data_IF_017719267932
#
_entry.id   IF_017719267932
#
_cell.length_a   1.000
_cell.length_b   1.000
_cell.length_c   1.000
_cell.angle_alpha   90.00
_cell.angle_beta   90.00
_cell.angle_gamma   90.00
#
_symmetry.space_group_name_H-M   'P 1'
#
loop_
_entity.id
_entity.type
_entity.pdbx_description
1 polymer ?
#
# COMPACT_ATOMS: atom_id res chain seq x y z
N UNK A 1 6.43 26.81 -36.07
CA UNK A 1 5.42 27.99 -36.54
C UNK A 1 4.15 27.25 -35.47
N UNK A 2 3.06 27.67 -36.26
CA UNK A 2 1.27 26.97 -35.61
C UNK A 2 1.15 25.66 -35.65
N UNK A 3 1.97 24.97 -36.26
CA UNK A 3 1.84 23.51 -36.03
C UNK A 3 2.61 22.52 -34.96
N UNK A 4 3.50 23.64 -34.37
CA UNK A 4 4.63 22.99 -33.03
C UNK A 4 3.64 23.58 -31.88
N UNK A 5 2.64 24.99 -32.06
CA UNK A 5 1.85 25.43 -30.99
C UNK A 5 0.90 24.65 -30.92
N UNK A 6 0.04 23.78 -31.79
CA UNK A 6 -1.05 23.17 -32.00
C UNK A 6 -0.79 21.79 -31.41
N UNK A 7 0.84 21.52 -31.69
CA UNK A 7 0.83 20.26 -30.75
C UNK A 7 1.11 20.32 -29.37
N UNK A 8 1.29 21.22 -29.04
CA UNK A 8 1.90 21.97 -27.64
C UNK A 8 -0.09 21.75 -26.49
N UNK A 9 -0.55 22.00 -27.42
CA UNK A 9 -1.81 22.68 -26.87
C UNK A 9 -2.70 20.83 -26.59
N UNK A 10 -2.23 20.43 -27.61
CA UNK A 10 -3.35 18.81 -26.89
C UNK A 10 -3.58 18.40 -25.91
N UNK A 11 -4.72 18.08 -26.08
CA UNK A 11 -5.52 17.67 -24.31
C UNK A 11 -5.70 16.29 -24.70
N UNK A 12 -6.28 15.59 -23.40
CA UNK A 12 -7.18 14.17 -23.25
C UNK A 12 -7.72 14.22 -22.11
N UNK A 13 -8.83 14.15 -22.11
CA UNK A 13 -9.64 13.57 -20.98
C UNK A 13 -9.71 12.38 -20.48
N UNK A 14 -9.17 12.24 -19.11
CA UNK A 14 -9.40 11.15 -18.17
C UNK A 14 -10.31 11.26 -17.57
N UNK A 15 -10.74 9.99 -16.33
CA UNK A 15 -11.28 9.92 -15.23
C UNK A 15 -10.80 9.52 -14.24
N UNK A 16 -10.88 10.07 -13.01
CA UNK A 16 -10.23 10.24 -12.08
C UNK A 16 -10.54 9.08 -11.07
N UNK A 17 -9.72 8.67 -9.79
CA UNK A 17 -10.48 7.89 -8.88
C UNK A 17 -11.52 8.07 -8.28
N UNK A 18 -11.86 9.43 -8.03
CA UNK A 18 -12.97 10.03 -7.60
C UNK A 18 -13.97 9.67 -8.90
N UNK A 19 -14.34 10.05 -9.78
CA UNK A 19 -15.13 10.21 -11.08
C UNK A 19 -15.24 10.87 -11.89
N UNK A 20 -14.23 12.21 -11.30
CA UNK A 20 -14.33 13.37 -11.73
C UNK A 20 -13.26 13.04 -12.99
N UNK A 21 -13.75 14.16 -14.10
CA UNK A 21 -13.33 14.18 -15.87
C UNK A 21 -12.14 15.14 -15.20
N UNK A 22 -10.92 14.52 -15.99
CA UNK A 22 -9.91 16.21 -15.90
C UNK A 22 -9.01 16.04 -17.36
N UNK A 23 -9.11 17.17 -17.49
CA UNK A 23 -8.04 17.54 -19.25
C UNK A 23 -6.85 17.53 -18.88
N UNK A 24 -5.84 16.78 -19.06
CA UNK A 24 -4.80 16.69 -19.31
C UNK A 24 -3.64 17.45 -20.36
N UNK A 25 -2.96 17.40 -20.67
CA UNK A 25 -2.25 17.61 -21.75
C UNK A 25 -1.48 16.31 -22.04
N UNK A 26 -1.88 15.87 -23.47
CA UNK A 26 -1.78 14.65 -24.21
C UNK A 26 -0.32 13.47 -23.93
N UNK A 27 0.69 14.50 -23.56
CA UNK A 27 2.25 14.08 -22.93
C UNK A 27 2.19 14.60 -21.74
N UNK A 28 2.55 13.40 -20.91
CA UNK A 28 2.97 13.95 -19.29
C UNK A 28 4.63 13.97 -19.29
N UNK A 29 5.06 15.03 -18.68
CA UNK A 29 6.78 14.50 -18.90
C UNK A 29 7.41 14.87 -17.48
N UNK A 30 6.20 15.90 -16.48
CA UNK A 30 6.68 16.13 -15.32
C UNK A 30 5.61 16.24 -14.48
N UNK A 31 5.48 15.62 -13.32
CA UNK A 31 4.39 15.39 -12.64
C UNK A 31 4.78 15.55 -11.21
N UNK A 32 3.97 16.49 -9.95
CA UNK A 32 3.90 16.80 -8.69
C UNK A 32 3.03 15.29 -7.96
N UNK A 33 3.42 14.89 -7.13
CA UNK A 33 3.07 13.67 -6.66
C UNK A 33 2.97 13.51 -5.23
N UNK A 34 1.67 13.71 -4.66
CA UNK A 34 1.48 12.78 -3.03
C UNK A 34 1.57 11.85 -2.76
N UNK A 35 1.35 11.31 -2.06
CA UNK A 35 1.03 9.45 -1.36
C UNK A 35 2.30 8.97 -1.66
N UNK A 36 2.83 8.29 -0.86
CA UNK A 36 3.92 7.30 -1.04
C UNK A 36 3.75 6.15 -1.74
N UNK A 37 2.13 5.66 -2.12
CA UNK A 37 1.72 4.90 -2.82
C UNK A 37 1.08 4.90 -3.50
N UNK A 38 1.42 6.46 -4.60
CA UNK A 38 0.78 6.61 -5.45
C UNK A 38 2.46 6.98 -6.05
N UNK A 39 3.70 7.01 -5.47
CA UNK A 39 4.63 7.15 -5.92
C UNK A 39 5.49 5.77 -6.25
N UNK A 40 5.16 4.71 -5.68
CA UNK A 40 5.44 3.53 -5.81
C UNK A 40 5.22 2.43 -6.66
N UNK A 41 3.59 2.84 -7.20
CA UNK A 41 3.03 2.48 -8.58
C UNK A 41 3.47 3.06 -9.63
N UNK A 42 3.75 4.62 -9.97
CA UNK A 42 4.56 5.28 -11.02
C UNK A 42 6.03 4.63 -10.68
N UNK A 43 6.38 4.28 -10.12
CA UNK A 43 7.69 4.22 -9.97
C UNK A 43 7.65 2.70 -10.62
N UNK A 44 6.70 1.45 -10.52
CA UNK A 44 6.49 0.19 -10.56
C UNK A 44 5.99 0.31 -11.95
N UNK A 45 5.41 1.20 -12.87
CA UNK A 45 5.00 0.85 -13.88
C UNK A 45 6.10 1.37 -15.19
N UNK A 46 7.62 2.04 -14.22
CA UNK A 46 8.31 2.54 -14.85
C UNK A 46 8.60 4.06 -16.08
N UNK A 47 7.60 4.83 -14.84
CA UNK A 47 7.83 6.32 -15.18
C UNK A 47 8.14 7.35 -14.16
N UNK A 48 8.89 6.61 -12.87
CA UNK A 48 9.42 7.42 -12.21
C UNK A 48 10.35 8.81 -12.63
N UNK A 49 10.85 8.52 -13.58
CA UNK A 49 11.86 9.63 -14.11
C UNK A 49 10.93 10.33 -14.37
N UNK A 50 9.75 10.89 -14.37
CA UNK A 50 8.85 11.59 -14.62
C UNK A 50 7.94 12.59 -13.52
N UNK A 51 8.40 12.03 -12.16
CA UNK A 51 8.01 12.74 -10.99
C UNK A 51 9.02 13.86 -11.19
N UNK A 52 8.97 15.29 -11.03
CA UNK A 52 9.57 16.25 -10.86
C UNK A 52 9.11 17.11 -9.15
N UNK A 53 8.14 16.39 -8.79
CA UNK A 53 8.06 17.32 -6.82
C UNK A 53 7.45 16.13 -5.98
N UNK A 54 7.76 16.36 -4.81
CA UNK A 54 6.71 15.01 -4.11
C UNK A 54 6.26 15.83 -2.90
N UNK A 55 5.62 15.35 -1.89
CA UNK A 55 5.21 15.70 -0.85
C UNK A 55 6.28 15.12 0.76
N UNK A 56 6.06 15.81 1.51
CA UNK A 56 6.98 15.15 3.00
C UNK A 56 7.41 13.68 2.95
N UNK A 57 6.18 13.10 2.54
CA UNK A 57 5.96 11.90 3.71
C UNK A 57 6.90 10.90 2.12
N UNK A 58 6.95 11.38 1.04
CA UNK A 58 7.58 10.32 -0.30
C UNK A 58 9.17 11.01 0.04
N UNK A 59 8.97 12.13 0.10
CA UNK A 59 11.25 12.79 0.10
C UNK A 59 11.47 11.85 1.71
N UNK A 60 10.37 12.21 2.86
CA UNK A 60 11.29 11.79 3.77
C UNK A 60 12.23 10.03 3.59
N UNK A 61 11.34 9.23 3.03
CA UNK A 61 11.99 7.73 2.64
C UNK A 61 12.39 7.78 1.58
N UNK A 62 14.11 8.50 1.83
CA UNK A 62 15.28 8.03 0.61
C UNK A 62 15.56 6.72 0.25
N UNK A 63 15.28 5.79 1.10
CA UNK A 63 15.66 4.13 0.74
C UNK A 63 14.58 3.77 0.08
N UNK A 64 13.57 4.27 0.20
CA UNK A 64 12.65 3.49 -0.70
C UNK A 64 12.08 3.86 -1.60
N UNK A 65 12.75 5.33 -2.39
CA UNK A 65 13.12 6.11 -3.39
C UNK A 65 13.87 5.96 -3.96
N UNK A 66 15.68 4.96 -3.71
CA UNK A 66 16.40 5.29 -4.31
C UNK A 66 17.78 6.57 -4.37
N UNK A 67 17.09 7.17 -2.74
CA UNK A 67 17.58 8.37 -2.91
C UNK A 67 17.40 9.74 -4.32
N UNK A 68 16.16 9.26 -4.89
CA UNK A 68 15.74 10.21 -5.99
C UNK A 68 15.12 11.43 -5.86
N UNK A 69 14.98 11.81 -5.19
CA UNK A 69 14.27 12.85 -4.41
C UNK A 69 15.13 13.49 -3.62
N UNK A 70 15.05 14.72 -4.51
CA UNK A 70 15.84 16.25 -3.27
C UNK A 70 15.29 17.27 -2.81
N UNK A 71 15.59 17.54 -2.38
CA UNK A 71 15.19 18.94 -1.18
C UNK A 71 14.33 19.92 -2.52
N UNK A 72 14.95 20.14 -3.52
CA UNK A 72 14.16 20.97 -4.70
C UNK A 72 13.10 20.32 -4.95
N UNK A 73 12.72 19.25 -5.15
CA UNK A 73 11.67 18.34 -5.16
C UNK A 73 10.05 18.74 -4.34
N UNK A 74 10.44 18.87 -3.18
CA UNK A 74 9.67 18.72 -2.02
C UNK A 74 8.88 19.88 -2.22
N UNK A 75 7.43 19.91 -1.77
CA UNK A 75 6.39 20.80 -2.53
C UNK A 75 5.58 20.59 -1.12
N UNK A 76 5.69 20.30 -0.20
CA UNK A 76 5.01 20.09 0.79
C UNK A 76 5.60 20.18 2.22
N UNK A 77 5.29 20.13 3.95
CA UNK A 77 5.75 20.06 4.90
C UNK A 77 5.27 19.24 5.41
N UNK A 78 6.09 18.76 6.58
CA UNK A 78 5.45 17.34 7.62
C UNK A 78 4.31 17.73 8.06
N UNK A 79 3.82 18.77 8.17
CA UNK A 79 2.37 18.91 9.15
C UNK A 79 1.32 19.04 7.48
N UNK A 80 1.63 18.62 6.14
CA UNK A 80 0.63 18.01 5.71
C UNK A 80 0.25 18.95 3.99
N UNK A 81 0.67 20.42 4.69
CA UNK A 81 -0.04 21.50 3.68
C UNK A 81 0.98 21.62 2.13
N UNK A 82 0.70 21.76 1.48
CA UNK A 82 1.30 21.82 -0.26
C UNK A 82 1.64 23.42 -0.05
N UNK A 83 2.88 23.65 -0.75
CA UNK A 83 3.32 24.70 -1.58
C UNK A 83 2.74 24.78 -2.53
N UNK A 84 1.76 25.62 -2.81
CA UNK A 84 1.53 25.98 -3.91
C UNK A 84 2.45 26.94 -5.21
N UNK A 85 3.02 28.25 -4.27
CA UNK A 85 3.63 28.75 -5.09
C UNK A 85 4.57 27.82 -5.85
N UNK A 86 5.41 27.11 -4.93
CA UNK A 86 6.31 26.45 -5.22
C UNK A 86 5.95 25.12 -6.53
N UNK A 87 4.79 24.95 -6.20
CA UNK A 87 4.09 23.96 -7.70
C UNK A 87 3.71 24.98 -8.62
N UNK A 88 3.87 25.63 -9.05
CA UNK A 88 3.08 26.87 -10.20
C UNK A 88 4.53 27.07 -10.39
N UNK A 89 5.98 27.58 -9.60
CA UNK A 89 7.01 27.61 -10.03
C UNK A 89 7.69 26.68 -10.73
N UNK A 90 7.40 25.91 -10.40
CA UNK A 90 7.76 24.01 -11.24
C UNK A 90 7.11 24.16 -12.24
N UNK A 91 6.27 24.45 -12.53
CA UNK A 91 4.85 23.77 -13.56
C UNK A 91 5.21 22.86 -14.57
N UNK A 92 4.01 22.19 -13.38
CA UNK A 92 4.16 20.15 -13.58
C UNK A 92 2.82 20.38 -14.33
N UNK A 93 3.28 18.94 -15.41
CA UNK A 93 1.88 18.59 -16.17
C UNK A 93 0.84 18.53 -15.40
N UNK A 94 0.87 18.00 -14.20
CA UNK A 94 -0.22 17.58 -13.48
C UNK A 94 -0.39 17.51 -12.30
N UNK A 95 -0.61 17.74 -11.31
CA UNK A 95 -0.67 17.23 -9.63
C UNK A 95 -1.45 16.16 -9.60
N UNK A 96 -0.99 15.03 -8.98
CA UNK A 96 -1.48 13.87 -8.78
C UNK A 96 -1.47 13.64 -7.49
N UNK A 97 -2.84 13.63 -6.86
CA UNK A 97 -3.20 13.98 -4.95
C UNK A 97 -3.90 12.63 -4.88
N UNK A 98 -3.48 12.58 -2.97
CA UNK A 98 -4.45 11.38 -2.79
C UNK A 98 -5.92 12.48 -2.34
N UNK A 99 -7.31 11.91 -2.62
CA UNK A 99 -7.98 12.30 -1.89
C UNK A 99 -8.52 12.75 -0.33
N UNK A 100 -7.64 12.56 0.53
CA UNK A 100 -7.79 13.42 1.51
C UNK A 100 -6.67 13.73 1.90
N UNK A 101 -6.21 14.59 0.55
CA UNK A 101 -4.95 15.32 1.43
C UNK A 101 -5.65 17.21 0.58
N UNK A 102 -7.31 17.05 0.40
CA UNK A 102 -7.61 18.57 0.18
C UNK A 102 -7.55 18.81 -1.08
N UNK A 103 -7.71 17.69 -2.17
CA UNK A 103 -8.01 17.74 -3.44
C UNK A 103 -8.20 19.57 -4.01
N UNK A 104 -9.78 19.32 -3.22
CA UNK A 104 -10.56 20.84 -3.74
C UNK A 104 -9.77 22.02 -3.46
N UNK A 105 -9.31 22.10 -2.37
CA UNK A 105 -7.98 23.22 -2.49
C UNK A 105 -6.79 23.51 -3.23
N UNK A 106 -6.46 22.31 -3.65
CA UNK A 106 -5.13 21.94 -4.91
C UNK A 106 -5.53 22.79 -6.11
N UNK A 107 -7.05 22.08 -6.38
CA UNK A 107 -7.52 22.69 -7.82
C UNK A 107 -8.18 23.85 -7.93
N UNK A 108 -8.46 24.91 -6.88
CA UNK A 108 -8.76 25.81 -6.87
C UNK A 108 -8.03 26.97 -6.97
N UNK A 109 -6.28 26.62 -6.05
CA UNK A 109 -5.26 26.95 -5.88
C UNK A 109 -4.29 27.02 -7.32
N UNK A 110 -4.70 25.99 -7.95
CA UNK A 110 -3.72 25.56 -9.18
C UNK A 110 -4.13 26.01 -10.53
N UNK A 111 -5.44 26.58 -10.58
CA UNK A 111 -6.20 26.62 -11.79
C UNK A 111 -5.87 28.14 -12.32
N UNK A 112 -5.77 29.21 -11.86
CA UNK A 112 -4.76 29.89 -12.13
C UNK A 112 -3.92 30.01 -13.47
N UNK A 113 -2.40 28.72 -12.74
CA UNK A 113 -1.73 28.71 -13.32
C UNK A 113 -1.75 27.11 -14.58
N UNK A 114 -3.07 26.64 -14.89
CA UNK A 114 -3.04 25.90 -15.91
C UNK A 114 -3.09 24.34 -15.38
N UNK A 115 -2.79 24.39 -14.12
CA UNK A 115 -1.95 22.75 -13.68
C UNK A 115 -3.62 22.01 -13.08
N UNK A 116 -3.89 21.21 -13.97
CA UNK A 116 -4.92 20.38 -13.45
C UNK A 116 -4.55 19.23 -12.71
N UNK A 117 -5.41 18.63 -11.29
CA UNK A 117 -5.41 18.28 -10.49
C UNK A 117 -6.00 16.82 -10.29
N UNK A 118 -5.05 15.64 -10.68
CA UNK A 118 -5.92 14.21 -10.92
C UNK A 118 -6.03 13.38 -9.23
N UNK A 119 -6.99 12.95 -8.73
CA UNK A 119 -7.11 12.35 -7.49
C UNK A 119 -7.05 10.98 -8.23
N UNK A 120 -5.70 10.12 -7.31
CA UNK A 120 -5.65 9.25 -7.42
C UNK A 120 -5.34 8.22 -6.08
N UNK A 121 -5.82 7.75 -5.49
CA UNK A 121 -5.95 6.72 -4.24
C UNK A 121 -5.20 5.10 -4.23
N UNK A 122 -3.92 5.19 -4.22
CA UNK A 122 -3.15 4.13 -4.44
C UNK A 122 -3.24 3.12 -3.57
N UNK A 123 -3.44 4.04 -1.99
CA UNK A 123 -3.35 3.75 -0.84
C UNK A 123 -4.48 2.37 -0.74
N UNK A 124 -5.30 2.40 -1.31
CA UNK A 124 -6.53 1.60 -1.44
C UNK A 124 -6.46 0.33 -2.50
N UNK A 125 -6.18 -0.74 -1.69
CA UNK A 125 -5.98 -1.92 -2.46
C UNK A 125 -7.34 -2.63 -3.14
N UNK A 126 -8.78 -1.99 -2.61
CA UNK A 126 -9.68 -2.67 -3.53
C UNK A 126 -10.11 -2.28 -4.89
N UNK A 127 -9.39 -0.68 -5.31
CA UNK A 127 -9.52 -0.24 -6.39
C UNK A 127 -7.99 -0.75 -6.81
N UNK A 128 -7.16 -1.43 -6.49
CA UNK A 128 -5.73 -1.75 -7.59
C UNK A 128 -5.61 -1.47 -8.55
N UNK A 129 -6.68 -2.38 -9.52
CA UNK A 129 -6.67 -2.20 -10.68
C UNK A 129 -6.56 -0.92 -11.63
N UNK A 130 -7.53 -0.28 -10.85
CA UNK A 130 -8.30 1.30 -11.99
C UNK A 130 -7.58 1.51 -11.14
N UNK A 131 -6.86 2.53 -10.29
CA UNK A 131 -5.78 3.47 -9.53
C UNK A 131 -4.40 2.88 -10.78
N UNK A 132 -4.03 1.88 -11.08
CA UNK A 132 -3.04 1.59 -11.60
C UNK A 132 -2.93 1.56 -13.42
N UNK A 133 -4.35 1.17 -13.75
CA UNK A 133 -4.58 1.67 -15.33
C UNK A 133 -4.43 3.14 -15.19
N UNK A 134 -5.18 3.91 -14.53
CA UNK A 134 -5.28 5.32 -14.16
C UNK A 134 -3.81 5.94 -14.85
N UNK A 135 -3.07 5.56 -13.64
CA UNK A 135 -1.53 5.87 -13.34
C UNK A 135 -0.84 5.80 -14.82
N UNK A 136 -1.25 4.49 -15.13
CA UNK A 136 -0.65 4.08 -16.57
C UNK A 136 -1.50 4.97 -17.89
N UNK A 137 -2.64 5.14 -17.79
CA UNK A 137 -3.53 6.15 -18.72
C UNK A 137 -1.77 7.40 -18.37
N UNK A 138 -2.60 8.08 -17.26
CA UNK A 138 -1.62 9.54 -17.31
C UNK A 138 -0.27 9.32 -18.14
N UNK A 139 0.28 8.57 -17.86
CA UNK A 139 1.98 8.21 -17.96
C UNK A 139 2.17 7.30 -19.53
N UNK A 140 0.93 7.12 -20.14
CA UNK A 140 1.36 6.65 -21.78
C UNK A 140 2.16 4.81 -20.95
N UNK A 141 1.99 4.52 -20.24
CA UNK A 141 1.90 3.13 -19.46
C UNK A 141 1.42 2.09 -19.48
N UNK A 142 0.45 2.06 -20.36
CA UNK A 142 -1.14 1.16 -19.89
C UNK A 142 -0.39 -0.16 -20.45
N UNK A 143 0.31 -0.55 -20.85
CA UNK A 143 0.96 -2.27 -20.96
C UNK A 143 1.40 -2.77 -19.61
N UNK A 144 2.59 -1.42 -19.07
CA UNK A 144 3.26 -1.61 -18.01
C UNK A 144 2.17 -1.85 -16.57
N UNK A 145 1.22 -0.86 -17.06
CA UNK A 145 0.17 -1.07 -15.40
C UNK A 145 -0.80 -2.64 -15.66
N UNK A 146 -0.77 -2.84 -17.02
CA UNK A 146 -1.50 -4.19 -17.05
C UNK A 146 -0.51 -5.34 -16.17
N UNK A 147 0.19 -5.32 -17.08
CA UNK A 147 1.43 -6.33 -16.49
C UNK A 147 1.01 -6.56 -14.90
N UNK A 148 1.59 -5.47 -14.05
CA UNK A 148 1.63 -4.96 -12.66
C UNK A 148 0.34 -5.88 -12.11
N UNK A 149 -0.59 -5.06 -12.50
CA UNK A 149 -2.16 -5.20 -11.87
C UNK A 149 -2.17 -6.23 -11.75
N UNK A 150 -2.36 -7.54 -13.26
CA UNK A 150 -2.01 -8.67 -13.49
C UNK A 150 -1.06 -9.49 -12.42
N UNK A 151 0.41 -9.43 -12.19
CA UNK A 151 1.05 -9.64 -11.53
C UNK A 151 0.48 -9.69 -9.90
N UNK A 152 -0.23 -8.84 -9.34
CA UNK A 152 -0.46 -9.37 -8.46
C UNK A 152 -2.26 -9.59 -8.03
N UNK A 153 -3.00 -9.50 -8.95
CA UNK A 153 -4.34 -9.77 -9.17
C UNK A 153 -4.80 -11.45 -9.26
N UNK A 154 -3.59 -11.76 -10.42
CA UNK A 154 -3.67 -13.28 -10.13
C UNK A 154 -3.61 -14.04 -9.29
N UNK A 155 -2.59 -13.77 -8.39
CA UNK A 155 -2.37 -14.10 -7.33
C UNK A 155 -3.46 -14.45 -6.19
N UNK A 156 -4.09 -13.62 -5.95
CA UNK A 156 -5.26 -13.39 -5.37
C UNK A 156 -6.43 -13.64 -5.81
N UNK A 157 -6.36 -13.78 -7.20
CA UNK A 157 -7.54 -14.99 -7.39
C UNK A 157 -7.20 -15.88 -8.03
N UNK A 158 -6.03 -16.78 -6.95
CA UNK A 158 -5.48 -18.13 -7.45
C UNK A 158 -5.80 -18.34 -5.97
N UNK A 159 -5.49 -17.64 -4.83
CA UNK A 159 -6.30 -17.87 -3.26
C UNK A 159 -7.91 -17.72 -3.54
N UNK A 160 -8.59 -16.78 -4.14
CA UNK A 160 -9.88 -17.26 -3.75
C UNK A 160 -10.58 -18.81 -4.86
N UNK A 161 -9.93 -19.00 -5.85
CA UNK A 161 -9.99 -20.11 -6.38
C UNK A 161 -10.16 -21.72 -5.30
N UNK A 162 -8.92 -21.26 -5.01
CA UNK A 162 -8.07 -22.76 -4.86
C UNK A 162 -9.29 -23.16 -2.64
N UNK A 163 -9.59 -21.55 -2.27
CA UNK A 163 -9.66 -21.32 -0.84
C UNK A 163 -11.74 -21.96 -0.95
N UNK A 164 -11.85 -21.65 -2.48
CA UNK A 164 -13.72 -21.21 -2.08
C UNK A 164 -14.37 -22.29 -1.18
N UNK A 165 -14.31 -23.49 -1.19
CA UNK A 165 -14.94 -24.08 -0.42
C UNK A 165 -13.58 -24.94 0.59
N UNK A 166 -13.17 -24.54 0.99
CA UNK A 166 -12.50 -24.18 2.11
C UNK A 166 -13.05 -23.77 3.60
N UNK A 167 -13.36 -23.98 4.54
CA UNK A 167 -14.06 -23.13 5.47
C UNK A 167 -13.09 -22.13 6.12
N UNK A 168 -13.33 -21.05 6.73
CA UNK A 168 -12.65 -19.97 7.15
C UNK A 168 -11.64 -20.28 8.56
N UNK A 169 -10.41 -20.38 8.28
CA UNK A 169 -9.99 -19.95 9.97
C UNK A 169 -10.21 -19.06 10.70
N UNK A 170 -10.24 -18.74 12.04
CA UNK A 170 -10.68 -18.03 12.91
C UNK A 170 -9.46 -17.55 13.06
N UNK A 171 -9.50 -16.11 12.86
CA UNK A 171 -7.98 -15.01 13.56
C UNK A 171 -8.45 -13.53 14.19
N UNK A 172 -7.69 -13.37 14.63
CA UNK A 172 -7.71 -12.00 15.63
C UNK A 172 -6.44 -11.26 14.59
N UNK A 173 -6.92 -10.04 14.07
CA UNK A 173 -6.32 -8.79 13.24
C UNK A 173 -5.91 -7.76 14.83
N UNK A 174 -4.95 -7.52 14.69
CA UNK A 174 -4.37 -6.57 15.28
C UNK A 174 -3.33 -5.00 14.70
N UNK A 175 -3.28 -4.28 14.66
CA UNK A 175 -2.51 -2.97 14.17
C UNK A 175 -2.06 -2.18 15.35
N UNK A 176 -0.70 -1.82 15.16
CA UNK A 176 -0.31 -1.04 16.41
C UNK A 176 -0.13 -1.81 17.60
N UNK A 177 -1.32 -0.72 18.21
CA UNK A 177 -1.60 -1.11 20.08
C UNK A 177 -2.71 -2.05 19.92
N UNK A 178 -2.48 -2.77 21.14
CA UNK A 178 -2.93 -4.12 22.04
C UNK A 178 -4.86 -3.51 21.38
N UNK A 179 -4.91 -4.95 21.26
CA UNK A 179 -6.74 -4.44 20.92
C UNK A 179 -7.26 -3.25 19.89
N UNK A 180 -6.68 -3.04 18.95
CA UNK A 180 -7.04 -2.76 17.60
C UNK A 180 -6.84 -3.18 16.56
N UNK A 181 -8.36 -3.59 16.28
CA UNK A 181 -8.43 -4.68 15.74
C UNK A 181 -9.09 -3.96 14.09
N UNK A 182 -9.73 -5.21 13.39
CA UNK A 182 -10.28 -4.11 12.10
C UNK A 182 -11.82 -5.22 11.92
N UNK A 183 -12.86 -4.15 11.37
CA UNK A 183 -14.20 -4.15 11.30
C UNK A 183 -14.40 -3.76 9.78
N UNK A 184 -15.70 -4.32 9.19
CA UNK A 184 -15.96 -3.65 7.57
C UNK A 184 -15.91 -2.19 7.37
N UNK A 185 -15.70 -2.29 6.39
CA UNK A 185 -15.15 -0.73 5.97
C UNK A 185 -13.93 0.25 6.68
N UNK A 186 -13.16 -0.74 7.71
CA UNK A 186 -12.22 -0.14 8.06
C UNK A 186 -10.83 -0.50 7.15
N UNK A 187 -10.26 0.46 7.06
CA UNK A 187 -8.81 0.07 6.00
C UNK A 187 -8.06 -1.16 5.87
N UNK A 188 -8.25 -2.24 7.08
CA UNK A 188 -7.60 -3.22 7.18
C UNK A 188 -8.43 -4.88 6.75
N UNK A 189 -9.86 -4.17 6.82
CA UNK A 189 -10.40 -5.28 6.74
C UNK A 189 -10.43 -6.49 5.70
N UNK A 190 -10.13 -5.89 4.23
CA UNK A 190 -9.83 -6.63 3.07
C UNK A 190 -8.84 -7.34 3.16
N UNK A 191 -7.95 -6.91 3.94
CA UNK A 191 -6.61 -7.47 3.66
C UNK A 191 -6.91 -9.41 4.26
N UNK A 192 -7.82 -9.08 5.57
CA UNK A 192 -7.79 -10.58 6.11
C UNK A 192 -9.18 -11.00 5.38
N UNK A 193 -9.10 -10.59 5.04
CA UNK A 193 -10.87 -10.80 3.98
C UNK A 193 -10.87 -11.53 3.44
N UNK A 194 -9.74 -11.09 2.09
CA UNK A 194 -9.16 -11.72 1.35
C UNK A 194 -8.35 -12.74 1.20
N UNK A 195 -7.74 -12.78 2.08
CA UNK A 195 -6.69 -13.71 2.67
C UNK A 195 -7.57 -15.17 3.14
N UNK A 196 -8.95 -15.15 3.50
CA UNK A 196 -10.05 -16.32 3.24
C UNK A 196 -9.73 -16.13 4.69
N UNK A 197 -9.54 -15.53 5.61
CA UNK A 197 -9.68 -15.13 7.55
C UNK A 197 -11.32 -15.10 7.64
N UNK A 198 -11.83 -15.74 8.99
CA UNK A 198 -12.90 -15.76 9.43
C UNK A 198 -12.42 -14.63 10.87
N UNK A 199 -12.44 -13.44 10.69
CA UNK A 199 -12.44 -12.44 11.75
C UNK A 199 -13.44 -12.39 12.66
N UNK A 200 -12.76 -12.47 13.74
CA UNK A 200 -13.46 -13.18 14.97
C UNK A 200 -14.05 -11.52 15.06
N UNK A 201 -13.83 -10.93 15.20
CA UNK A 201 -14.46 -9.38 15.27
C UNK A 201 -14.98 -8.40 14.21
N UNK A 202 -16.27 -9.38 13.17
CA UNK A 202 -16.71 -8.65 12.14
C UNK A 202 -17.70 -8.24 12.48
N UNK A 203 -18.40 -8.15 13.57
CA UNK A 203 -19.99 -7.65 14.04
C UNK A 203 -19.30 -6.50 15.08
N UNK A 204 -18.16 -6.92 15.07
CA UNK A 204 -18.14 -5.08 16.30
C UNK A 204 -18.32 -4.12 15.83
N UNK A 205 -18.69 -3.52 17.11
CA UNK A 205 -19.29 -1.88 16.16
C UNK A 205 -17.93 -0.61 16.54
N UNK A 206 -17.12 -0.90 16.89
CA UNK A 206 -15.73 -0.05 16.99
C UNK A 206 -14.15 -1.05 16.25
N UNK A 207 -13.54 -0.73 15.91
CA UNK A 207 -12.05 -1.17 15.95
C UNK A 207 -11.25 -1.24 17.10
N UNK A 208 -11.73 -0.75 18.00
CA UNK A 208 -10.85 -1.53 19.59
C UNK A 208 -11.45 -1.94 20.52
N UNK A 209 -10.70 -2.75 20.43
CA UNK A 209 -11.52 -3.65 21.56
C UNK A 209 -10.67 -4.13 22.65
N UNK A 210 -11.97 -4.97 23.24
CA UNK A 210 -11.29 -5.50 25.30
C UNK A 210 -10.13 -6.61 24.73
N UNK A 211 -9.17 -6.74 24.67
CA UNK A 211 -8.34 -7.98 24.70
C UNK A 211 -8.66 -9.10 25.44
N UNK A 212 -9.31 -9.01 26.14
CA UNK A 212 -10.01 -9.68 27.21
C UNK A 212 -10.65 -11.04 26.35
N UNK A 213 -11.18 -10.22 25.64
CA UNK A 213 -12.56 -10.59 24.54
C UNK A 213 -11.89 -11.68 23.38
N UNK A 214 -10.52 -11.25 22.93
CA UNK A 214 -10.08 -12.29 22.32
C UNK A 214 -9.50 -13.18 23.10
N UNK A 215 -9.40 -13.89 24.30
CA UNK A 215 -8.97 -15.20 25.12
C UNK A 215 -10.53 -15.39 25.11
N UNK A 216 -12.04 -15.08 25.01
CA UNK A 216 -13.31 -15.75 25.21
C UNK A 216 -13.31 -16.27 23.71
N UNK A 217 -13.06 -15.38 22.78
CA UNK A 217 -13.32 -15.59 21.31
C UNK A 217 -12.51 -16.84 21.05
N UNK A 218 -11.02 -16.79 21.45
CA UNK A 218 -10.13 -18.02 21.31
C UNK A 218 -9.78 -18.33 19.61
N UNK A 219 -9.26 -17.43 19.04
CA UNK A 219 -9.14 -17.33 17.90
C UNK A 219 -8.06 -19.20 17.53
N UNK A 220 -7.81 -18.98 16.14
CA UNK A 220 -6.99 -20.41 15.82
C UNK A 220 -5.84 -19.54 15.35
N UNK A 221 -5.99 -18.75 14.78
CA UNK A 221 -4.81 -17.46 14.64
C UNK A 221 -4.65 -16.23 14.71
N UNK A 222 -3.15 -15.52 15.14
CA UNK A 222 -3.24 -14.06 15.17
C UNK A 222 -2.40 -13.52 14.20
N UNK A 223 -3.18 -12.51 13.53
CA UNK A 223 -2.15 -11.51 12.47
C UNK A 223 -1.76 -9.95 12.91
N UNK A 224 -0.94 -9.75 13.22
CA UNK A 224 -0.65 -8.50 13.65
C UNK A 224 0.60 -7.70 12.38
N UNK A 225 0.47 -6.24 12.39
CA UNK A 225 0.99 -5.41 11.62
C UNK A 225 1.45 -4.73 12.51
N UNK A 226 2.82 -4.73 12.26
CA UNK A 226 3.72 -3.53 13.47
C UNK A 226 3.69 -2.23 12.61
N UNK A 227 3.94 -1.18 13.46
CA UNK A 227 4.26 -0.24 13.36
C UNK A 227 5.77 0.28 13.48
N UNK A 228 6.84 -0.30 13.28
CA UNK A 228 8.52 -0.52 13.44
C UNK A 228 8.32 -0.14 12.34
N UNK A 229 9.52 1.20 12.08
CA UNK A 229 10.11 1.72 10.77
C UNK A 229 8.89 2.15 9.75
N UNK A 230 7.84 3.08 10.53
CA UNK A 230 6.80 3.91 10.39
C UNK A 230 6.79 4.63 8.67
N UNK A 231 8.23 5.55 9.34
CA UNK A 231 8.87 6.01 8.30
C UNK A 231 8.75 5.93 6.76
N UNK A 232 10.26 4.43 6.60
CA UNK A 232 10.23 3.54 5.62
C UNK A 232 9.32 2.29 5.43
N UNK A 233 8.38 1.87 4.03
CA UNK A 233 7.92 0.84 4.09
C UNK A 233 9.10 -0.34 3.58
N UNK A 234 10.43 0.26 3.04
CA UNK A 234 11.39 -0.54 2.23
C UNK A 234 12.24 -1.54 3.33
N UNK A 235 12.32 -0.32 4.29
CA UNK A 235 13.43 -0.87 5.34
C UNK A 235 12.77 -1.49 6.60
N UNK A 236 13.44 -2.77 6.65
CA UNK A 236 12.58 -3.75 7.77
C UNK A 236 12.81 -3.36 9.36
N UNK A 237 12.27 -3.76 10.09
CA UNK A 237 12.23 -3.29 11.59
C UNK A 237 13.58 -4.59 12.20
N UNK A 238 13.86 -4.48 13.19
CA UNK A 238 14.90 -5.31 13.77
C UNK A 238 14.31 -6.17 14.31
N UNK A 239 15.49 -7.24 14.27
CA UNK A 239 15.11 -9.23 14.84
C UNK A 239 14.36 -8.72 16.22
N UNK A 240 15.06 -8.07 16.97
CA UNK A 240 15.07 -7.60 18.53
C UNK A 240 13.68 -7.01 18.71
N UNK A 241 12.90 -6.04 17.80
CA UNK A 241 11.40 -5.53 17.93
C UNK A 241 10.98 -6.52 17.70
N UNK A 242 10.63 -7.38 16.65
CA UNK A 242 9.39 -8.24 16.16
C UNK A 242 9.79 -9.35 17.33
N UNK A 243 10.95 -9.64 17.96
CA UNK A 243 10.78 -10.65 19.24
C UNK A 243 10.01 -10.44 20.54
N UNK A 244 10.18 -8.81 20.26
CA UNK A 244 9.95 -7.79 21.74
C UNK A 244 8.27 -8.32 21.26
N UNK A 245 7.94 -7.57 20.35
CA UNK A 245 6.05 -7.99 19.89
C UNK A 245 5.96 -8.78 20.22
N UNK A 246 6.55 -9.56 19.64
CA UNK A 246 5.69 -11.47 19.97
C UNK A 246 5.71 -12.22 21.46
N UNK A 247 6.73 -11.84 22.06
CA UNK A 247 6.76 -11.78 23.55
C UNK A 247 5.63 -11.21 24.25
N UNK A 248 5.31 -10.18 24.19
CA UNK A 248 4.74 -8.86 24.19
C UNK A 248 3.10 -9.56 24.32
N UNK A 249 2.38 -10.01 23.08
CA UNK A 249 1.44 -10.81 22.57
C UNK A 249 1.92 -12.23 23.51
N UNK A 250 2.34 -13.08 23.34
CA UNK A 250 2.58 -14.11 24.26
C UNK A 250 2.08 -13.84 25.94
N UNK A 251 2.91 -12.98 26.52
CA UNK A 251 2.41 -12.76 27.48
C UNK A 251 1.31 -11.91 28.25
N UNK A 252 0.37 -11.48 27.28
CA UNK A 252 -0.57 -11.00 28.11
C UNK A 252 -1.67 -11.38 29.19
N UNK A 253 -2.31 -10.85 30.29
CA UNK A 253 -2.91 -11.90 30.47
C UNK A 253 -3.99 -12.79 30.14
N UNK A 254 -4.01 -14.07 30.75
CA UNK A 254 -4.64 -15.25 30.09
C UNK A 254 -4.34 -15.43 29.00
N UNK A 255 -3.73 -14.72 28.04
CA UNK A 255 -3.49 -15.21 26.50
C UNK A 255 -2.55 -16.67 26.14
N UNK A 256 -1.96 -17.30 26.92
CA UNK A 256 -1.02 -18.26 27.54
C UNK A 256 -1.82 -19.49 27.05
N UNK A 257 -3.35 -19.34 27.63
CA UNK A 257 -3.57 -20.51 27.85
C UNK A 257 -4.63 -20.80 26.13
N UNK A 258 -4.46 -19.51 24.94
CA UNK A 258 -5.32 -19.02 23.79
C UNK A 258 -4.75 -20.65 23.00
N UNK A 259 -5.36 -21.26 21.94
CA UNK A 259 -5.11 -22.33 20.87
C UNK A 259 -3.71 -21.65 20.37
N UNK A 260 -3.91 -20.24 19.49
CA UNK A 260 -2.95 -19.71 19.07
C UNK A 260 -1.74 -19.34 19.74
N UNK A 261 -2.10 -19.16 20.66
CA UNK A 261 -0.67 -18.90 21.20
C UNK A 261 0.07 -20.23 21.51
N UNK A 262 -0.16 -21.15 22.46
CA UNK A 262 -0.25 -22.77 22.20
C UNK A 262 0.33 -23.55 21.29
N UNK A 263 -0.20 -23.21 19.93
CA UNK A 263 0.54 -23.83 18.54
C UNK A 263 1.44 -22.77 17.97
N UNK A 264 1.43 -21.61 18.57
CA UNK A 264 2.54 -20.71 17.81
C UNK A 264 2.22 -20.21 16.49
N UNK A 265 0.53 -19.58 16.45
CA UNK A 265 0.23 -19.48 15.38
C UNK A 265 -0.05 -18.39 15.27
N UNK A 266 1.04 -17.48 15.20
CA UNK A 266 0.79 -16.00 15.38
C UNK A 266 1.96 -15.75 14.25
N UNK A 267 1.63 -14.52 13.51
CA UNK A 267 2.78 -13.65 12.33
C UNK A 267 2.37 -12.16 12.47
N UNK A 268 3.49 -12.12 12.49
CA UNK A 268 4.05 -10.37 12.43
C UNK A 268 4.30 -9.91 11.55
N UNK A 269 3.47 -9.22 10.74
CA UNK A 269 4.30 -7.79 9.64
C UNK A 269 4.81 -6.51 9.85
N UNK A 270 5.90 -6.11 9.15
CA UNK A 270 6.39 -5.12 9.45
C UNK A 270 4.97 -4.10 8.89
N UNK A 271 5.26 -3.07 8.77
CA UNK A 271 4.48 -1.86 8.07
C UNK A 271 4.57 -1.63 6.61
N UNK A 272 5.19 -2.19 5.99
CA UNK A 272 5.19 -2.55 4.45
C UNK A 272 3.84 -3.18 4.27
N UNK A 273 3.27 -3.98 5.00
CA UNK A 273 1.80 -4.48 4.77
C UNK A 273 0.34 -3.29 4.95
N UNK A 274 0.93 -1.53 5.12
CA UNK A 274 -0.14 -0.88 5.40
C UNK A 274 -0.66 -0.46 4.31
N UNK A 275 0.02 -0.40 3.02
CA UNK A 275 -1.21 -0.01 2.16
C UNK A 275 -0.51 -0.42 0.90
N UNK A 276 -1.21 0.62 -0.75
CA UNK A 276 -0.54 -0.07 -1.46
C UNK A 276 -0.39 -1.47 -2.02
N UNK A 277 0.36 -1.84 -3.14
CA UNK A 277 1.00 -3.25 -3.55
C UNK A 277 1.66 -3.92 -2.40
N UNK A 278 2.14 -3.52 -1.38
CA UNK A 278 2.96 -4.05 -0.55
C UNK A 278 1.64 -4.77 0.43
N UNK A 279 0.35 -4.27 0.43
CA UNK A 279 -0.48 -4.49 1.14
C UNK A 279 -1.24 -5.80 0.58
N UNK A 280 -1.24 -6.27 -0.72
CA UNK A 280 -1.41 -7.49 -1.24
C UNK A 280 -0.73 -8.41 -1.17
N UNK A 281 0.86 -8.07 -1.27
CA UNK A 281 1.54 -9.23 -0.50
C UNK A 281 1.46 -9.47 0.99
N UNK A 282 1.14 -8.81 1.99
CA UNK A 282 0.42 -8.80 2.91
C UNK A 282 -0.81 -9.59 3.20
N UNK A 283 -1.29 -9.52 2.24
CA UNK A 283 -2.85 -10.68 2.06
C UNK A 283 -1.96 -12.06 1.54
N UNK A 284 -1.42 -11.99 0.82
CA UNK A 284 -0.65 -13.39 0.28
C UNK A 284 -0.20 -14.34 1.63
N UNK A 285 0.86 -13.32 2.28
CA UNK A 285 1.64 -13.80 3.24
C UNK A 285 0.39 -14.38 4.15
N UNK A 286 -0.36 -13.87 4.27
CA UNK A 286 -1.76 -14.11 5.48
C UNK A 286 -2.40 -15.12 5.07
N UNK A 287 -2.63 -15.84 3.87
CA UNK A 287 -3.68 -16.56 3.22
C UNK A 287 -2.39 -18.06 3.50
N UNK A 288 -0.85 -17.86 2.82
CA UNK A 288 -0.02 -18.79 2.72
C UNK A 288 -0.06 -19.39 4.39
N UNK A 289 -0.40 -18.33 5.05
CA UNK A 289 0.23 -18.72 7.12
C UNK A 289 -1.22 -19.32 7.39
N UNK A 290 -1.96 -19.39 6.93
CA UNK A 290 -3.24 -19.80 7.05
C UNK A 290 -3.45 -21.38 6.95
N UNK A 291 -3.39 -21.46 5.20
CA UNK A 291 -3.32 -22.54 4.52
C UNK A 291 -2.14 -22.81 3.78
N UNK A 292 -0.98 -23.26 4.61
CA UNK A 292 0.10 -23.62 3.86
C UNK A 292 0.07 -24.86 2.86
N UNK A 293 -0.76 -25.86 3.17
CA UNK A 293 -1.22 -27.06 2.71
C UNK A 293 -2.15 -26.80 1.44
N UNK A 294 -3.27 -25.98 1.38
CA UNK A 294 -3.54 -25.68 0.49
C UNK A 294 -3.89 -24.56 -1.57
N UNK A 295 -2.17 -24.16 -0.31
CA UNK A 295 -2.01 -23.27 -1.44
C UNK A 295 -0.42 -23.62 -2.08
N UNK A 296 -0.34 -24.46 -2.76
CA UNK A 296 0.97 -24.87 -3.06
C UNK A 296 1.86 -24.17 -4.19
N UNK A 297 0.95 -23.32 -4.79
CA UNK A 297 1.54 -22.48 -5.64
C UNK A 297 1.91 -20.88 -5.73
N UNK A 298 1.31 -20.64 -4.23
CA UNK A 298 1.27 -19.17 -3.70
C UNK A 298 3.11 -19.21 -2.63
N UNK A 299 4.01 -18.47 -3.37
CA UNK A 299 4.71 -17.98 -2.98
C UNK A 299 4.83 -16.72 -2.71
N UNK A 300 4.66 -16.10 -1.89
CA UNK A 300 4.30 -14.54 -1.05
C UNK A 300 6.19 -14.15 -1.02
N UNK A 301 7.01 -14.50 -0.46
CA UNK A 301 8.29 -14.00 -0.73
C UNK A 301 8.92 -14.17 -2.20
N UNK A 302 8.72 -14.71 -3.25
CA UNK A 302 8.86 -14.69 -4.33
C UNK A 302 8.44 -13.30 -4.73
N UNK A 303 6.45 -13.07 -4.18
CA UNK A 303 6.16 -11.63 -5.03
C UNK A 303 6.96 -10.40 -4.18
N UNK A 304 7.26 -10.89 -3.51
CA UNK A 304 7.69 -9.29 -2.49
C UNK A 304 8.93 -9.14 -3.27
N UNK A 305 9.67 -10.23 -3.16
CA UNK A 305 11.76 -10.06 -3.71
C UNK A 305 10.90 -9.18 -5.43
N UNK A 306 10.17 -10.32 -5.83
CA UNK A 306 10.38 -9.67 -7.39
C UNK A 306 9.54 -7.87 -7.38
N UNK A 307 8.48 -7.59 -6.43
CA UNK A 307 8.03 -6.07 -6.19
C UNK A 307 8.94 -5.07 -5.78
N UNK A 308 9.94 -5.45 -5.11
CA UNK A 308 11.16 -4.47 -4.85
C UNK A 308 12.12 -4.71 -5.48
N UNK A 309 12.49 -5.69 -6.07
CA UNK A 309 13.82 -5.73 -6.90
C UNK A 309 13.47 -5.56 -8.18
N UNK A 310 13.19 -5.93 -8.79
CA UNK A 310 11.64 -5.67 -10.43
C UNK A 310 11.47 -4.72 -10.60
N UNK A 311 10.14 -4.13 -9.96
CA UNK A 311 9.36 -3.08 -10.21
C UNK A 311 10.22 -1.96 -9.45
N UNK A 312 10.11 -2.17 -7.48
CA UNK A 312 11.14 -0.86 -7.52
C UNK A 312 12.55 -0.59 -7.68
N UNK A 313 13.27 -1.30 -8.20
CA UNK A 313 14.94 -1.60 -8.55
C UNK A 313 15.59 -1.27 -7.03
N UNK A 314 14.87 -1.68 -5.68
CA UNK A 314 15.72 -1.87 -4.74
C UNK A 314 16.28 -2.91 -4.21
N UNK A 315 17.35 -3.25 -3.41
CA UNK A 315 17.92 -4.36 -3.01
C UNK A 315 16.74 -5.24 -2.09
N UNK A 316 16.48 -6.32 -2.40
CA UNK A 316 15.84 -7.55 -1.66
C UNK A 316 16.34 -7.52 0.03
N UNK A 317 15.25 -7.09 1.06
CA UNK A 317 15.85 -7.38 1.99
C UNK A 317 14.95 -8.03 3.28
N UNK A 318 15.57 -8.57 3.88
CA UNK A 318 14.51 -9.98 5.03
C UNK A 318 14.45 -9.46 6.04
N UNK A 319 13.04 -9.75 6.74
CA UNK A 319 12.86 -9.20 8.17
C UNK A 319 11.48 -8.79 8.58
N UNK A 320 10.75 -8.54 7.08
CA UNK A 320 9.31 -8.09 7.13
C UNK A 320 8.46 -8.49 7.89
N UNK A 321 8.87 -10.03 7.71
CA UNK A 321 8.10 -11.34 8.34
C UNK A 321 8.53 -11.94 9.50
N UNK A 322 8.01 -12.26 10.83
CA UNK A 322 8.35 -12.86 11.74
C UNK A 322 6.87 -13.57 12.13
N UNK A 323 7.22 -15.46 12.19
CA UNK A 323 8.54 -15.87 11.91
C UNK A 323 8.50 -15.51 10.69
N UNK A 324 10.23 -15.70 9.92
CA UNK A 324 10.63 -15.61 9.13
C UNK A 324 10.24 -16.26 7.64
N UNK A 325 9.79 -15.79 6.75
CA UNK A 325 9.04 -16.40 5.14
C UNK A 325 10.04 -16.11 3.84
N UNK A 326 11.30 -15.78 4.41
CA UNK A 326 12.35 -15.60 3.54
C UNK A 326 12.63 -16.50 2.31
N UNK A 327 13.60 -16.41 1.52
CA UNK A 327 14.12 -17.06 0.39
C UNK A 327 15.50 -17.71 1.22
N UNK A 328 15.48 -18.83 1.25
CA UNK A 328 17.14 -19.46 1.66
C UNK A 328 17.98 -19.18 0.10
N UNK A 329 18.89 -18.50 0.15
CA UNK A 329 19.95 -18.66 -0.58
C UNK A 329 20.56 -19.58 -0.87
#
# INVERSE_FOLDING_TARGET
SSSNETANTQTRTITDSIGRQVVLPRNISRAAITNAYNAELITAIGAADKIAGVDYYIYQDQEGFKNRFTENMLIGSRQGGLNYEKIADMNPDVLIICENDSWETAQERLRPFGIPVVVCNSYYTSQFAENTALLGQIFGMEKNAEELSSFFLSRLDYIDKQLKDVPRRSVYFEYRTPGRTTIPGDYFYEMIEKAHADNIFKTAQATQIQIEDVVHKNPAFIVKVSDANVYSSYIPPKKEDMEKIWNDICLRPGWSDMDAIKQNHILLLSHYAHGGASKLVGTMYIAKFLYPDKLPDLHPEEVFKKWVTVYEGLEYQTGHTFPAYELND
#
